data_IF_176242693564
#
_entry.id   IF_176242693564
#
_cell.length_a   1.000
_cell.length_b   1.000
_cell.length_c   1.000
_cell.angle_alpha   90.00
_cell.angle_beta   90.00
_cell.angle_gamma   90.00
#
_symmetry.space_group_name_H-M   'P 1'
#
loop_
_entity.id
_entity.type
_entity.pdbx_description
1 polymer ?
#
# COMPACT_ATOMS: atom_id res chain seq x y z
N UNK A 1 30.09 -37.13 -8.89
CA UNK A 1 29.39 -36.44 -10.33
C UNK A 1 29.68 -37.08 -11.35
N UNK A 2 29.50 -37.88 -12.44
CA UNK A 2 29.75 -37.88 -13.57
C UNK A 2 29.60 -36.46 -14.65
N UNK A 3 30.44 -35.98 -15.11
CA UNK A 3 30.63 -34.63 -15.65
C UNK A 3 29.25 -34.78 -16.71
N UNK A 4 28.34 -33.82 -16.84
CA UNK A 4 27.28 -33.82 -18.11
C UNK A 4 28.15 -33.26 -19.23
N UNK A 5 27.69 -34.16 -20.28
CA UNK A 5 28.64 -33.62 -21.53
C UNK A 5 26.97 -33.11 -22.55
N UNK A 6 27.45 -32.14 -22.95
CA UNK A 6 26.84 -31.83 -24.52
C UNK A 6 27.41 -31.94 -25.46
N UNK A 7 27.29 -32.48 -27.02
CA UNK A 7 28.24 -33.06 -27.82
C UNK A 7 29.21 -33.02 -27.62
N UNK A 8 29.71 -33.99 -26.47
CA UNK A 8 31.00 -34.83 -26.09
C UNK A 8 32.10 -33.86 -25.33
N UNK A 9 30.98 -32.45 -24.97
CA UNK A 9 31.94 -31.37 -24.39
C UNK A 9 31.42 -31.40 -22.73
N UNK A 10 32.38 -31.18 -21.91
CA UNK A 10 31.99 -30.99 -20.41
C UNK A 10 30.91 -29.54 -20.00
N UNK A 11 29.87 -29.96 -19.73
CA UNK A 11 29.51 -28.45 -18.99
C UNK A 11 29.90 -28.25 -17.73
N UNK A 12 30.33 -26.78 -18.18
CA UNK A 12 30.89 -25.98 -16.65
C UNK A 12 30.03 -25.83 -15.73
N UNK A 13 30.11 -26.24 -14.43
CA UNK A 13 29.35 -25.66 -13.47
C UNK A 13 29.51 -24.49 -12.65
N UNK A 14 28.57 -23.77 -12.78
CA UNK A 14 28.99 -22.43 -12.39
C UNK A 14 27.66 -21.99 -10.93
N UNK A 15 28.08 -21.49 -9.86
CA UNK A 15 27.59 -20.88 -9.13
C UNK A 15 26.17 -20.14 -9.09
N UNK A 16 26.24 -18.95 -10.31
CA UNK A 16 25.55 -17.91 -10.62
C UNK A 16 25.80 -18.11 -12.23
N UNK A 17 24.24 -17.72 -12.77
CA UNK A 17 24.02 -17.74 -13.78
C UNK A 17 22.55 -16.91 -14.24
N UNK A 18 23.06 -15.65 -15.46
CA UNK A 18 22.25 -14.35 -15.88
C UNK A 18 21.54 -15.60 -16.86
N UNK A 19 20.24 -15.81 -17.16
CA UNK A 19 19.39 -16.12 -18.12
C UNK A 19 18.01 -15.35 -18.26
N UNK A 20 17.93 -14.75 -19.85
CA UNK A 20 16.84 -13.86 -19.72
C UNK A 20 16.40 -12.40 -19.46
N UNK A 21 18.12 -12.07 -18.66
CA UNK A 21 17.72 -11.24 -17.20
C UNK A 21 17.37 -11.28 -16.12
N UNK A 22 17.05 -12.97 -15.75
CA UNK A 22 16.95 -13.57 -14.49
C UNK A 22 18.16 -14.09 -13.88
N UNK A 23 18.76 -13.95 -12.55
CA UNK A 23 19.64 -14.31 -12.06
C UNK A 23 19.74 -15.66 -10.93
N UNK A 24 20.23 -16.67 -11.30
CA UNK A 24 20.00 -17.66 -10.89
C UNK A 24 21.45 -17.88 -9.73
N UNK A 25 21.54 -17.72 -8.00
CA UNK A 25 22.52 -18.14 -7.51
C UNK A 25 21.82 -19.46 -6.85
N UNK A 26 22.72 -20.57 -7.43
CA UNK A 26 22.71 -21.69 -6.48
C UNK A 26 23.63 -22.26 -5.58
N UNK A 27 24.62 -21.52 -5.42
CA UNK A 27 25.47 -20.74 -3.81
C UNK A 27 24.16 -20.73 -2.39
N UNK A 28 23.38 -19.77 -3.08
CA UNK A 28 22.41 -19.44 -1.75
C UNK A 28 21.22 -19.95 -1.77
N UNK A 29 20.77 -20.82 -0.44
CA UNK A 29 19.81 -21.52 0.18
C UNK A 29 18.19 -20.53 -0.78
N UNK A 30 18.24 -19.56 -1.38
CA UNK A 30 17.45 -18.60 -1.93
C UNK A 30 18.17 -18.40 -3.22
N UNK A 31 17.45 -19.34 -4.39
CA UNK A 31 17.99 -19.26 -5.68
C UNK A 31 17.87 -18.06 -6.53
N UNK A 32 16.83 -16.85 -5.77
CA UNK A 32 16.19 -15.87 -6.48
C UNK A 32 16.60 -14.56 -5.79
N UNK A 33 16.50 -15.18 -4.71
CA UNK A 33 17.10 -13.67 -3.30
C UNK A 33 17.81 -12.70 -4.25
N UNK A 34 19.35 -12.40 -4.95
CA UNK A 34 20.16 -11.90 -5.67
C UNK A 34 19.43 -11.11 -6.91
N UNK A 35 18.32 -11.60 -7.38
CA UNK A 35 17.48 -11.48 -8.10
C UNK A 35 16.59 -10.28 -7.64
N UNK A 36 15.99 -10.43 -7.07
CA UNK A 36 15.03 -9.50 -6.15
C UNK A 36 15.69 -8.64 -5.20
N UNK A 37 16.81 -9.04 -4.66
CA UNK A 37 17.62 -7.92 -3.99
C UNK A 37 18.15 -6.72 -5.24
N UNK A 38 18.84 -7.13 -6.50
CA UNK A 38 19.13 -6.68 -7.40
C UNK A 38 18.02 -5.19 -8.12
N UNK A 39 16.58 -6.07 -8.35
CA UNK A 39 15.48 -5.25 -8.93
C UNK A 39 15.28 -4.34 -7.88
N UNK A 40 14.93 -4.87 -6.49
CA UNK A 40 14.67 -4.03 -5.66
C UNK A 40 15.31 -2.61 -5.29
N UNK A 41 16.60 -2.72 -5.32
CA UNK A 41 17.93 -1.54 -5.56
C UNK A 41 17.65 -1.13 -6.51
N UNK A 42 17.44 -1.30 -8.14
CA UNK A 42 17.35 -0.83 -9.08
C UNK A 42 15.85 0.43 -9.15
N UNK A 43 14.58 -0.40 -8.70
CA UNK A 43 13.97 0.12 -8.44
C UNK A 43 13.25 0.84 -7.41
N UNK A 44 14.35 1.06 -6.33
CA UNK A 44 15.00 2.45 -5.15
C UNK A 44 15.61 3.40 -5.80
N UNK A 45 16.21 3.35 -6.68
CA UNK A 45 17.08 4.20 -7.38
C UNK A 45 15.60 5.38 -8.34
N UNK A 46 15.18 4.56 -9.16
CA UNK A 46 14.47 4.82 -9.80
C UNK A 46 13.26 5.81 -9.04
N UNK A 47 13.16 5.12 -8.12
CA UNK A 47 11.75 6.15 -7.40
C UNK A 47 13.02 7.33 -6.70
N UNK A 48 13.99 6.97 -5.94
CA UNK A 48 14.77 8.03 -5.94
C UNK A 48 14.75 9.65 -7.01
N UNK A 49 15.19 8.92 -8.37
CA UNK A 49 15.56 9.82 -9.38
C UNK A 49 13.82 10.40 -9.57
N UNK A 50 12.76 9.72 -9.69
CA UNK A 50 11.28 9.97 -9.61
C UNK A 50 10.86 11.48 -8.48
N UNK A 51 11.53 11.51 -7.68
CA UNK A 51 11.06 12.60 -6.64
C UNK A 51 11.87 13.58 -6.38
N UNK A 52 13.16 13.43 -6.97
CA UNK A 52 14.58 14.38 -7.13
C UNK A 52 13.74 15.19 -7.93
N UNK A 53 12.85 14.93 -8.88
CA UNK A 53 12.05 16.17 -9.93
C UNK A 53 11.63 17.08 -9.06
N UNK A 54 10.92 16.86 -7.82
CA UNK A 54 10.48 17.88 -6.85
C UNK A 54 11.40 19.01 -6.70
N UNK A 55 12.91 18.85 -6.53
CA UNK A 55 13.51 20.10 -6.51
C UNK A 55 13.71 21.09 -8.25
N UNK A 56 12.83 20.71 -9.14
CA UNK A 56 12.88 20.88 -10.23
C UNK A 56 11.80 22.06 -10.72
N UNK A 57 10.37 20.62 -10.57
CA UNK A 57 9.20 21.06 -10.98
C UNK A 57 7.93 21.62 -9.74
N UNK A 58 8.65 21.59 -8.70
CA UNK A 58 7.30 21.41 -7.47
C UNK A 58 7.16 19.71 -7.19
N UNK A 59 6.67 19.96 -6.47
CA UNK A 59 5.44 18.68 -5.68
C UNK A 59 4.82 17.88 -6.87
N UNK A 60 5.34 16.55 -7.08
CA UNK A 60 4.35 15.63 -8.49
C UNK A 60 3.16 15.19 -7.99
N UNK A 61 2.08 15.96 -8.70
CA UNK A 61 0.89 15.20 -8.21
C UNK A 61 0.67 13.69 -8.18
N UNK A 62 -0.18 13.01 -7.53
CA UNK A 62 -0.20 11.58 -6.99
C UNK A 62 -1.07 10.79 -8.58
N UNK A 63 -1.54 11.89 -9.65
CA UNK A 63 -1.88 10.95 -10.38
C UNK A 63 -0.58 10.63 -11.59
N UNK A 64 0.38 11.43 -11.45
CA UNK A 64 1.37 11.78 -12.45
C UNK A 64 2.48 10.57 -11.66
N UNK A 65 2.71 10.97 -10.19
CA UNK A 65 3.45 9.56 -9.39
C UNK A 65 2.86 8.09 -9.69
N UNK A 66 1.77 8.30 -9.62
CA UNK A 66 0.81 6.80 -9.99
C UNK A 66 1.63 5.83 -11.40
N UNK A 67 1.64 6.93 -12.35
CA UNK A 67 1.60 7.18 -14.00
C UNK A 67 3.35 6.45 -13.94
N UNK A 68 4.15 7.05 -13.20
CA UNK A 68 5.56 7.22 -13.12
C UNK A 68 6.15 5.64 -12.30
N UNK A 69 5.30 5.43 -11.20
CA UNK A 69 5.14 4.54 -10.53
C UNK A 69 5.38 2.91 -11.63
N UNK A 70 4.14 2.93 -12.22
CA UNK A 70 3.56 1.45 -13.47
C UNK A 70 4.42 1.62 -14.55
N UNK A 71 5.32 3.05 -14.84
CA UNK A 71 6.16 2.83 -15.97
C UNK A 71 7.66 2.40 -15.23
N UNK A 72 7.86 2.68 -14.22
CA UNK A 72 9.41 3.02 -14.45
C UNK A 72 10.04 2.35 -12.90
N UNK A 73 8.95 2.18 -12.26
CA UNK A 73 9.10 1.35 -10.59
C UNK A 73 8.32 -0.30 -10.70
N UNK A 74 7.31 0.05 -11.36
CA UNK A 74 6.41 -1.45 -11.04
C UNK A 74 7.49 -3.04 -12.25
N UNK A 75 7.86 -2.27 -13.30
CA UNK A 75 7.86 -3.25 -14.55
C UNK A 75 9.25 -3.92 -13.83
N UNK A 76 10.67 -3.30 -12.54
CA UNK A 76 11.31 -4.03 -12.01
C UNK A 76 11.10 -4.85 -10.92
N UNK A 77 9.63 -4.24 -10.33
CA UNK A 77 9.21 -5.26 -8.75
C UNK A 77 8.16 -6.27 -9.48
N UNK A 78 7.46 -6.13 -11.09
CA UNK A 78 7.40 -7.82 -11.29
C UNK A 78 7.94 -8.61 -12.46
N UNK A 79 9.39 -8.11 -11.79
CA UNK A 79 10.37 -8.51 -13.53
C UNK A 79 10.53 -10.12 -12.50
N UNK A 80 10.22 -10.81 -13.91
CA UNK A 80 10.68 -12.77 -13.53
C UNK A 80 9.34 -13.01 -12.59
N UNK A 81 8.00 -12.78 -12.03
CA UNK A 81 7.22 -12.84 -11.41
C UNK A 81 6.73 -14.21 -11.73
N UNK A 82 6.55 -14.44 -13.21
CA UNK A 82 5.96 -15.47 -13.77
C UNK A 82 6.79 -17.24 -13.41
N UNK A 83 7.80 -16.83 -13.40
CA UNK A 83 9.51 -17.88 -12.86
C UNK A 83 9.51 -17.88 -11.44
N UNK A 84 9.53 -16.67 -11.21
CA UNK A 84 9.94 -16.69 -9.47
C UNK A 84 9.38 -16.59 -8.58
N UNK A 85 8.44 -17.46 -8.38
CA UNK A 85 7.62 -17.32 -7.13
C UNK A 85 7.94 -17.07 -5.79
N UNK A 86 7.17 -16.01 -5.16
CA UNK A 86 7.47 -15.73 -4.06
C UNK A 86 7.59 -16.19 -2.62
N UNK A 87 7.75 -17.45 -2.58
CA UNK A 87 8.39 -18.22 -1.40
C UNK A 87 8.98 -17.90 -0.39
N UNK A 88 10.00 -16.92 -0.51
CA UNK A 88 11.00 -15.87 0.14
C UNK A 88 10.57 -15.34 0.28
N UNK A 89 10.10 -15.20 2.41
CA UNK A 89 9.31 -13.69 2.57
C UNK A 89 9.96 -12.24 2.51
N UNK A 90 11.75 -13.20 2.74
CA UNK A 90 12.75 -11.91 2.77
C UNK A 90 13.31 -11.15 1.11
N UNK A 91 13.06 -11.90 0.29
CA UNK A 91 13.56 -11.19 -1.32
C UNK A 91 11.94 -10.61 -1.11
N UNK A 92 10.97 -11.16 -1.15
CA UNK A 92 9.63 -10.35 -1.09
C UNK A 92 9.19 -9.14 -0.63
N UNK A 93 9.96 -8.96 0.92
CA UNK A 93 9.79 -8.05 1.76
C UNK A 93 10.58 -6.43 1.09
N UNK A 94 12.13 -7.16 0.60
CA UNK A 94 12.72 -5.93 -0.17
C UNK A 94 11.87 -5.49 -1.32
N UNK A 95 10.81 -6.34 -1.79
CA UNK A 95 10.02 -5.45 -3.15
C UNK A 95 8.94 -4.84 -2.60
N UNK A 96 8.25 -5.35 -1.33
CA UNK A 96 7.26 -4.20 -0.53
C UNK A 96 7.36 -3.09 -0.27
N UNK A 97 8.95 -3.14 0.22
CA UNK A 97 9.35 -1.81 0.89
C UNK A 97 9.92 -1.00 0.11
N UNK A 98 10.05 -1.06 -1.03
CA UNK A 98 10.09 -0.12 -2.45
C UNK A 98 9.00 -0.19 -2.96
N UNK A 99 7.99 -0.56 -2.66
CA UNK A 99 6.55 0.20 -3.15
C UNK A 99 6.08 0.67 -2.07
N UNK A 100 5.77 0.54 -1.10
CA UNK A 100 5.48 1.04 0.21
C UNK A 100 6.19 2.79 0.71
N UNK A 101 7.20 2.91 -0.02
CA UNK A 101 8.65 3.63 0.26
C UNK A 101 8.01 4.72 -0.65
N UNK A 102 7.64 4.46 -2.10
CA UNK A 102 7.22 5.17 -3.25
C UNK A 102 6.34 5.82 -3.18
N UNK A 103 5.42 4.94 -2.71
CA UNK A 103 3.49 5.35 -2.74
C UNK A 103 3.93 6.09 -1.44
N UNK A 104 4.45 6.11 0.01
CA UNK A 104 4.41 6.78 1.01
C UNK A 104 4.86 8.36 0.66
N UNK A 105 5.99 8.54 -0.32
CA UNK A 105 6.68 9.55 -1.09
C UNK A 105 5.48 10.39 -1.50
N UNK A 106 4.91 10.15 -2.96
CA UNK A 106 3.78 10.33 -3.80
C UNK A 106 2.97 10.82 -2.29
N UNK A 107 2.42 10.19 -1.58
CA UNK A 107 1.21 10.60 -0.54
C UNK A 107 2.12 11.74 0.31
N UNK A 108 2.94 11.96 0.49
CA UNK A 108 3.76 12.80 1.80
C UNK A 108 3.44 12.33 2.63
N UNK A 109 3.66 11.00 3.25
CA UNK A 109 3.41 10.51 5.01
C UNK A 109 4.74 9.78 4.77
N UNK A 110 4.43 9.96 6.30
CA UNK A 110 5.64 9.69 7.19
C UNK A 110 6.16 8.18 7.01
N UNK A 111 7.40 7.69 7.38
CA UNK A 111 7.74 6.02 7.22
C UNK A 111 6.79 5.42 8.41
N UNK A 112 6.37 6.22 9.23
CA UNK A 112 4.90 5.67 10.67
C UNK A 112 3.87 5.50 9.82
N UNK A 113 3.02 5.51 8.64
CA UNK A 113 2.00 6.13 8.56
C UNK A 113 1.71 4.32 8.19
N UNK A 114 0.06 3.80 8.05
CA UNK A 114 -0.98 2.91 8.36
C UNK A 114 -0.33 2.24 6.18
N UNK A 115 -0.14 1.53 6.86
CA UNK A 115 -0.11 0.28 5.29
C UNK A 115 -1.36 0.04 4.54
N UNK A 116 -1.79 -0.44 4.66
CA UNK A 116 -3.34 -1.00 3.83
C UNK A 116 -4.00 0.57 3.18
N UNK A 117 -3.89 1.61 3.90
CA UNK A 117 -4.30 2.87 2.61
C UNK A 117 -3.22 3.11 2.02
N UNK A 118 -2.21 3.05 1.65
CA UNK A 118 -1.52 3.15 0.98
C UNK A 118 -1.74 2.50 -0.71
N UNK A 119 -2.47 1.21 -0.77
CA UNK A 119 -3.11 0.64 -1.51
C UNK A 119 -4.41 1.07 -1.91
N UNK A 120 -5.45 1.62 -1.04
CA UNK A 120 -6.89 1.56 -0.97
C UNK A 120 -6.70 3.13 -1.74
N UNK A 121 -5.99 4.12 -1.30
CA UNK A 121 -5.92 5.28 -1.70
C UNK A 121 -5.33 5.53 -3.47
N UNK A 122 -4.12 5.22 -3.61
CA UNK A 122 -3.65 4.96 -5.13
C UNK A 122 -4.30 4.24 -5.55
N UNK A 123 -5.15 3.11 -5.64
CA UNK A 123 -5.67 2.13 -6.12
C UNK A 123 -4.60 1.03 -6.79
N UNK A 124 -3.43 1.17 -6.43
CA UNK A 124 -2.06 0.26 -6.44
C UNK A 124 -2.50 -1.00 -5.63
N UNK A 125 -2.21 -1.98 -6.41
CA UNK A 125 -2.39 -3.60 -5.65
C UNK A 125 -1.27 -3.68 -5.27
N UNK A 126 -0.62 -4.76 -3.82
CA UNK A 126 0.29 -4.72 -3.58
C UNK A 126 0.64 -5.59 -3.74
N UNK A 127 2.40 -5.72 -4.04
CA UNK A 127 2.89 -6.11 -4.77
C UNK A 127 2.98 -7.91 -4.75
N UNK A 128 2.61 -8.64 -3.77
CA UNK A 128 2.63 -9.66 -3.42
C UNK A 128 1.56 -10.31 -3.97
N UNK A 129 0.05 -9.39 -4.13
CA UNK A 129 -0.79 -10.01 -4.82
C UNK A 129 -0.47 -10.16 -6.66
N UNK A 130 -0.19 -8.58 -6.71
CA UNK A 130 0.38 -8.77 -8.22
C UNK A 130 0.98 -9.55 -8.64
N UNK A 131 2.28 -9.69 -8.39
CA UNK A 131 3.11 -10.80 -8.78
C UNK A 131 2.72 -12.46 -8.73
N UNK A 132 1.83 -12.61 -7.55
CA UNK A 132 0.89 -13.82 -8.16
C UNK A 132 -0.26 -13.96 -9.04
N UNK A 133 -0.90 -12.60 -9.32
CA UNK A 133 -1.72 -13.09 -10.26
C UNK A 133 -0.83 -13.17 -12.07
N UNK A 134 0.28 -12.26 -12.12
CA UNK A 134 0.74 -12.23 -13.02
C UNK A 134 1.10 -14.00 -13.32
N UNK A 135 1.73 -14.59 -12.28
CA UNK A 135 2.26 -15.92 -12.55
C UNK A 135 0.82 -16.22 -12.64
N UNK A 136 0.06 -16.54 -12.12
CA UNK A 136 -1.43 -16.76 -12.54
C UNK A 136 -1.74 -16.78 -14.12
N UNK A 137 -1.53 -15.58 -14.69
CA UNK A 137 -1.83 -15.64 -16.03
C UNK A 137 -0.67 -16.02 -16.87
N UNK A 138 0.36 -16.36 -16.50
CA UNK A 138 1.23 -16.76 -17.41
C UNK A 138 0.93 -19.07 -17.28
N UNK A 139 0.56 -18.80 -15.93
CA UNK A 139 -0.05 -20.21 -16.04
C UNK A 139 -0.82 -20.58 -16.99
N UNK A 140 -2.03 -20.14 -17.39
CA UNK A 140 -3.26 -19.75 -17.89
C UNK A 140 -2.55 -19.56 -19.96
N UNK A 141 -1.61 -19.16 -19.86
CA UNK A 141 -1.06 -18.88 -21.23
C UNK A 141 -0.16 -20.24 -21.44
N UNK A 142 0.08 -20.73 -20.40
CA UNK A 142 1.18 -22.23 -20.39
C UNK A 142 0.07 -23.52 -21.26
N UNK A 143 -1.12 -23.36 -20.54
CA UNK A 143 -2.14 -24.45 -20.60
C UNK A 143 -2.86 -24.32 -22.10
N UNK A 144 -2.58 -23.34 -22.82
CA UNK A 144 -3.29 -22.46 -24.38
C UNK A 144 -2.19 -23.49 -25.35
N UNK A 145 -0.56 -23.51 -24.78
CA UNK A 145 -0.07 -24.03 -25.75
C UNK A 145 -0.18 -25.56 -25.83
N UNK A 146 0.34 -25.85 -27.30
CA UNK A 146 0.68 -27.33 -27.94
C UNK A 146 0.99 -28.40 -26.92
N UNK A 147 0.98 -29.06 -26.20
CA UNK A 147 1.38 -30.49 -25.84
C UNK A 147 2.66 -30.65 -26.01
N UNK A 148 2.79 -30.28 -26.93
CA UNK A 148 4.49 -31.04 -27.17
C UNK A 148 5.25 -29.55 -27.15
N UNK A 149 4.91 -28.45 -26.81
CA UNK A 149 5.43 -27.06 -26.42
C UNK A 149 6.42 -27.51 -24.99
N UNK A 150 7.58 -27.37 -25.02
CA UNK A 150 8.43 -27.49 -23.87
C UNK A 150 8.14 -26.82 -22.44
N UNK A 151 7.49 -25.54 -22.63
CA UNK A 151 7.13 -25.28 -21.81
C UNK A 151 5.44 -25.58 -20.81
N UNK A 152 4.77 -26.52 -21.55
CA UNK A 152 3.73 -27.29 -21.13
C UNK A 152 3.99 -28.32 -20.72
N UNK A 153 5.09 -29.47 -21.34
CA UNK A 153 5.51 -30.61 -20.74
C UNK A 153 6.63 -30.23 -19.61
N UNK A 154 7.09 -29.02 -19.35
CA UNK A 154 7.89 -28.30 -17.75
C UNK A 154 6.53 -27.97 -16.81
N UNK A 155 5.44 -27.84 -17.06
CA UNK A 155 4.52 -27.24 -16.77
C UNK A 155 3.77 -29.23 -15.70
N UNK A 156 3.41 -29.58 -17.27
CA UNK A 156 2.83 -30.96 -16.47
C UNK A 156 4.08 -31.45 -15.96
N UNK A 157 5.27 -31.64 -15.73
CA UNK A 157 6.54 -32.05 -14.78
C UNK A 157 5.98 -32.08 -13.75
N UNK A 158 5.90 -29.90 -13.60
CA UNK A 158 5.71 -29.31 -12.23
C UNK A 158 4.35 -29.99 -11.76
N UNK A 159 3.37 -30.19 -12.26
CA UNK A 159 1.94 -31.00 -11.40
C UNK A 159 2.27 -32.29 -10.89
N UNK A 160 2.77 -33.10 -11.83
CA UNK A 160 2.95 -34.47 -11.79
C UNK A 160 4.02 -34.87 -9.91
N UNK A 161 4.78 -33.97 -9.77
CA UNK A 161 6.03 -33.19 -8.33
C UNK A 161 4.90 -33.12 -7.78
N UNK A 162 4.44 -32.22 -7.89
CA UNK A 162 2.99 -31.43 -6.99
C UNK A 162 2.15 -32.57 -6.47
N UNK A 163 2.09 -33.69 -7.16
CA UNK A 163 0.92 -34.37 -7.12
C UNK A 163 1.63 -35.73 -6.15
N UNK A 164 2.74 -35.86 -6.49
CA UNK A 164 3.39 -36.92 -5.95
C UNK A 164 3.76 -36.71 -4.14
N UNK A 165 3.12 -37.73 -3.37
CA UNK A 165 2.68 -37.49 -1.82
C UNK A 165 4.17 -38.26 -1.06
N UNK A 166 5.27 -38.59 -1.96
CA UNK A 166 6.58 -39.25 -1.61
C UNK A 166 7.06 -38.66 -0.54
N UNK A 167 7.58 -39.19 0.44
CA UNK A 167 8.26 -38.80 1.79
C UNK A 167 9.52 -37.12 1.62
N UNK A 168 9.66 -37.18 0.65
CA UNK A 168 10.65 -36.26 0.45
C UNK A 168 9.91 -35.35 -0.39
N UNK A 169 9.61 -34.12 0.14
CA UNK A 169 8.57 -33.09 -0.71
C UNK A 169 9.48 -32.83 -1.86
N UNK A 170 9.34 -33.01 -2.84
CA UNK A 170 10.07 -32.48 -4.37
C UNK A 170 9.29 -30.99 -4.28
N UNK A 171 10.18 -30.22 -4.50
CA UNK A 171 10.27 -28.75 -5.06
C UNK A 171 9.51 -28.62 -6.53
N UNK A 172 8.74 -27.86 -6.41
CA UNK A 172 8.40 -27.57 -7.85
C UNK A 172 7.56 -26.43 -7.87
N UNK A 173 7.21 -25.85 -9.12
CA UNK A 173 6.79 -24.45 -8.99
C UNK A 173 5.30 -24.50 -9.25
N UNK A 174 4.52 -25.47 -9.58
CA UNK A 174 3.27 -25.50 -8.82
C UNK A 174 3.00 -25.81 -7.16
N UNK A 175 4.39 -26.45 -6.95
CA UNK A 175 4.01 -26.29 -4.77
C UNK A 175 4.47 -24.97 -4.40
N UNK A 176 5.18 -24.66 -5.00
CA UNK A 176 5.12 -23.06 -4.77
C UNK A 176 4.34 -22.14 -4.78
N UNK A 177 3.85 -22.08 -6.35
CA UNK A 177 2.02 -21.83 -5.95
C UNK A 177 1.30 -22.15 -5.12
N UNK A 178 0.90 -23.27 -4.94
CA UNK A 178 -0.18 -23.57 -4.02
C UNK A 178 0.34 -23.06 -2.36
N UNK A 179 1.52 -23.00 -1.99
CA UNK A 179 2.01 -22.25 -0.90
C UNK A 179 1.90 -21.10 -1.30
N UNK A 180 2.30 -20.06 -2.03
CA UNK A 180 2.12 -17.97 -1.89
C UNK A 180 0.50 -18.20 -1.81
N UNK A 181 -0.07 -19.13 -2.26
CA UNK A 181 -1.92 -18.62 -2.36
C UNK A 181 -2.21 -19.25 -0.92
N UNK A 182 -1.96 -20.50 -0.41
CA UNK A 182 -2.39 -20.80 0.87
C UNK A 182 -1.78 -19.86 2.03
N UNK A 183 -0.48 -18.82 1.83
CA UNK A 183 -0.25 -18.03 2.28
C UNK A 183 -0.54 -16.89 2.27
N UNK A 184 -1.68 -16.37 1.46
CA UNK A 184 -2.10 -15.41 1.70
C UNK A 184 -2.90 -14.97 2.85
N UNK A 185 -3.55 -13.82 3.79
CA UNK A 185 -4.01 -13.40 4.60
C UNK A 185 -5.56 -14.31 4.85
N UNK A 186 -6.11 -13.96 3.79
CA UNK A 186 -7.37 -15.26 3.30
C UNK A 186 -6.76 -16.43 2.25
N UNK A 187 -6.35 -17.22 2.89
CA UNK A 187 -5.89 -18.21 1.83
C UNK A 187 -6.54 -18.54 0.33
N UNK A 188 -5.99 -18.97 -0.58
CA UNK A 188 -6.44 -18.88 -1.43
C UNK A 188 -6.02 -21.21 -1.89
N UNK A 189 -7.25 -21.61 -2.03
CA UNK A 189 -6.52 -22.95 -2.36
C UNK A 189 -6.79 -23.67 -3.93
N UNK A 190 -5.60 -23.82 -4.24
CA UNK A 190 -4.88 -24.54 -5.56
C UNK A 190 -5.51 -25.84 -6.07
N UNK A 191 -6.44 -26.14 -6.56
CA UNK A 191 -6.75 -27.67 -6.74
C UNK A 191 -5.82 -27.68 -7.88
N UNK A 192 -4.56 -28.94 -7.50
CA UNK A 192 -3.99 -29.29 -8.39
C UNK A 192 -4.35 -30.49 -8.92
N UNK A 193 -4.99 -31.48 -8.62
CA UNK A 193 -5.61 -32.52 -9.73
C UNK A 193 -7.01 -31.93 -10.81
N UNK A 194 -7.27 -30.72 -10.51
CA UNK A 194 -7.59 -30.19 -11.46
C UNK A 194 -7.43 -28.54 -12.06
N UNK A 195 -6.10 -28.56 -12.22
CA UNK A 195 -4.99 -27.07 -12.12
C UNK A 195 -5.47 -26.45 -13.81
N UNK A 196 -5.75 -27.74 -14.88
CA UNK A 196 -6.48 -26.78 -15.64
C UNK A 196 -8.06 -25.85 -15.73
N UNK A 197 -8.67 -26.65 -14.76
CA UNK A 197 -9.99 -26.47 -14.67
C UNK A 197 -9.85 -25.01 -13.75
N UNK A 198 -9.09 -24.97 -12.32
CA UNK A 198 -9.20 -24.03 -11.40
C UNK A 198 -8.65 -22.94 -11.95
N UNK A 199 -7.22 -22.89 -12.71
CA UNK A 199 -6.12 -21.99 -13.03
C UNK A 199 -6.81 -20.42 -13.40
N UNK A 200 -8.42 -20.88 -14.53
CA UNK A 200 -9.23 -19.37 -14.86
C UNK A 200 -9.28 -18.30 -13.66
N UNK A 201 -9.86 -19.05 -12.93
CA UNK A 201 -10.64 -19.13 -11.66
C UNK A 201 -9.70 -17.72 -10.63
N UNK A 202 -8.30 -18.63 -10.20
CA UNK A 202 -7.55 -18.32 -9.71
C UNK A 202 -7.33 -16.35 -9.24
N UNK A 203 -7.22 -15.96 -10.35
CA UNK A 203 -6.94 -14.58 -10.85
C UNK A 203 -7.76 -13.67 -9.57
N UNK A 204 -9.33 -13.87 -10.11
CA UNK A 204 -10.31 -13.28 -9.46
C UNK A 204 -10.19 -13.60 -7.61
N UNK A 205 -10.08 -14.76 -7.14
CA UNK A 205 -9.86 -15.63 -5.93
C UNK A 205 -8.69 -14.53 -5.27
N UNK A 206 -8.08 -14.35 -6.22
CA UNK A 206 -6.38 -13.54 -5.25
C UNK A 206 -7.21 -11.99 -5.28
N UNK A 207 -7.51 -11.74 -6.00
CA UNK A 207 -8.04 -10.25 -5.86
C UNK A 207 -8.91 -10.22 -5.21
N UNK A 208 -9.77 -11.03 -4.71
CA UNK A 208 -10.41 -11.15 -3.72
C UNK A 208 -10.12 -11.10 -2.28
N UNK A 209 -9.15 -12.33 -2.01
CA UNK A 209 -8.12 -11.98 -0.90
C UNK A 209 -7.23 -11.15 -0.85
N UNK A 210 -7.21 -9.92 -1.30
CA UNK A 210 -6.67 -9.02 -1.66
C UNK A 210 -7.30 -7.57 -1.01
N UNK A 211 -8.34 -7.84 -1.92
CA UNK A 211 -9.81 -6.81 -1.31
C UNK A 211 -10.27 -7.15 0.09
N UNK A 212 -10.71 -8.44 0.06
CA UNK A 212 -10.68 -8.53 2.02
C UNK A 212 -9.62 -8.28 2.98
N UNK A 213 -8.64 -8.38 2.66
CA UNK A 213 -7.46 -8.50 3.69
C UNK A 213 -7.50 -6.86 3.48
N UNK A 214 -7.37 -5.80 2.54
CA UNK A 214 -7.44 -4.40 3.00
C UNK A 214 -8.51 -4.11 3.78
N UNK A 215 -9.65 -4.72 2.82
CA UNK A 215 -11.32 -3.87 3.79
C UNK A 215 -10.87 -4.40 5.54
N UNK A 216 -10.95 -5.12 5.79
CA UNK A 216 -10.41 -6.09 7.16
C UNK A 216 -9.27 -4.97 7.91
N UNK A 217 -8.69 -4.67 7.29
CA UNK A 217 -7.18 -3.97 7.84
C UNK A 217 -7.94 -2.24 8.16
N UNK A 218 -8.80 -2.27 7.25
CA UNK A 218 -9.52 -0.69 7.29
C UNK A 218 -10.49 -0.68 8.66
N UNK A 219 -11.37 -1.79 8.59
CA UNK A 219 -12.76 -1.49 9.80
C UNK A 219 -12.01 -2.22 10.91
N UNK A 220 -10.57 -3.26 11.18
CA UNK A 220 -10.13 -3.30 12.32
C UNK A 220 -9.66 -2.46 13.04
N UNK A 221 -9.09 -1.05 11.85
CA UNK A 221 -8.25 -0.01 12.49
C UNK A 221 -8.87 1.19 13.27
N UNK A 222 -8.75 0.98 14.40
CA UNK A 222 -8.25 2.02 15.68
C UNK A 222 -8.00 3.49 15.36
N UNK A 223 -7.61 3.63 14.13
CA UNK A 223 -6.94 5.35 13.60
C UNK A 223 -7.67 5.59 13.16
N UNK A 224 -8.15 4.97 11.93
CA UNK A 224 -8.88 5.50 10.78
C UNK A 224 -10.13 5.90 10.83
N UNK A 225 -10.18 7.38 11.81
CA UNK A 225 -11.67 7.92 12.17
C UNK A 225 -12.56 8.41 11.10
N UNK A 226 -12.21 8.67 10.41
CA UNK A 226 -13.41 9.19 8.86
C UNK A 226 -13.30 7.87 7.71
N UNK A 227 -14.64 8.02 7.26
CA UNK A 227 -14.82 7.17 6.18
C UNK A 227 -14.93 7.27 4.65
N UNK A 228 -13.83 8.46 4.47
CA UNK A 228 -14.06 9.06 2.85
C UNK A 228 -15.06 7.90 2.39
N UNK A 229 -15.93 7.87 1.51
CA UNK A 229 -16.43 6.86 0.73
C UNK A 229 -16.17 5.22 0.62
N UNK A 230 -16.83 4.86 1.85
CA UNK A 230 -16.09 3.09 1.85
C UNK A 230 -15.39 2.63 0.91
N UNK A 231 -13.83 2.84 1.48
CA UNK A 231 -13.14 3.30 0.22
C UNK A 231 -13.33 1.68 -0.10
N UNK A 232 -13.87 1.53 -1.57
CA UNK A 232 -13.98 0.41 -1.88
C UNK A 232 -12.87 -0.05 -2.56
N UNK A 233 -12.24 -0.99 -1.66
CA UNK A 233 -11.02 -1.25 -2.28
C UNK A 233 -11.02 -2.29 -3.54
N UNK A 234 -12.10 -2.73 -4.17
CA UNK A 234 -11.66 -2.88 -5.92
C UNK A 234 -11.92 -1.40 -6.54
N UNK A 235 -11.85 -0.34 -6.39
CA UNK A 235 -11.62 0.59 -7.02
C UNK A 235 -10.14 1.20 -7.69
N UNK A 236 -9.74 0.07 -8.71
CA UNK A 236 -8.11 0.49 -9.14
C UNK A 236 -7.72 2.00 -9.03
N UNK A 237 -8.34 2.44 -8.51
CA UNK A 237 -8.37 4.39 -9.17
C UNK A 237 -7.80 5.05 -7.58
N UNK A 238 -7.17 6.55 -7.69
CA UNK A 238 -6.72 7.34 -7.66
C UNK A 238 -7.61 8.06 -6.42
N UNK A 239 -7.98 8.18 -5.13
CA UNK A 239 -9.34 8.84 -4.66
C UNK A 239 -9.62 10.31 -5.15
N UNK A 240 -10.48 10.42 -5.26
CA UNK A 240 -11.24 11.88 -5.69
C UNK A 240 -9.97 13.00 -4.85
N UNK A 241 -9.46 13.53 -3.88
CA UNK A 241 -8.89 14.23 -2.08
C UNK A 241 -7.31 14.68 -2.94
N UNK A 242 -6.85 13.20 -3.44
CA UNK A 242 -5.96 13.11 -4.09
C UNK A 242 -5.44 14.66 -5.41
N UNK A 243 -6.57 14.57 -6.21
CA UNK A 243 -6.32 15.62 -7.44
C UNK A 243 -6.83 16.67 -6.97
N UNK A 244 -7.09 17.21 -6.02
CA UNK A 244 -6.64 18.60 -4.88
C UNK A 244 -5.99 18.87 -6.05
N UNK A 245 -5.42 20.15 -6.60
CA UNK A 245 -4.50 20.97 -7.25
C UNK A 245 -3.65 21.48 -6.38
N UNK A 246 -4.38 22.52 -5.09
CA UNK A 246 -3.10 22.71 -4.20
C UNK A 246 -2.12 21.59 -3.99
N UNK A 247 -0.85 21.35 -4.01
CA UNK A 247 -0.17 20.09 -2.92
C UNK A 247 -0.73 20.40 -1.58
N UNK A 248 -0.74 22.00 -0.63
CA UNK A 248 -0.35 21.70 0.68
C UNK A 248 -1.80 21.70 1.12
N UNK A 249 -3.09 21.84 0.39
CA UNK A 249 -4.19 21.58 0.97
C UNK A 249 -4.41 19.94 0.50
N UNK A 250 -3.90 19.34 -0.85
CA UNK A 250 -4.16 18.04 -0.78
C UNK A 250 -2.85 17.07 0.84
N UNK A 251 -1.93 17.68 0.74
CA UNK A 251 -0.92 17.09 1.63
C UNK A 251 -2.02 17.26 3.53
N UNK A 252 -2.81 17.88 3.88
CA UNK A 252 -3.22 18.57 5.06
C UNK A 252 -4.27 17.48 5.05
N UNK A 253 -5.48 17.16 3.38
CA UNK A 253 -6.47 16.37 3.30
C UNK A 253 -6.10 14.65 3.96
N UNK A 254 -4.86 14.35 2.81
CA UNK A 254 -3.78 13.19 3.26
C UNK A 254 -3.72 12.60 4.87
N UNK A 255 -3.16 13.89 5.16
CA UNK A 255 -2.13 13.22 6.34
C UNK A 255 -3.83 13.58 7.87
N UNK A 256 -4.60 14.51 7.44
CA UNK A 256 -6.17 14.38 8.12
C UNK A 256 -6.96 12.78 8.19
N UNK A 257 -6.92 11.70 6.96
CA UNK A 257 -7.54 10.76 6.71
C UNK A 257 -7.21 9.69 7.40
N UNK A 258 -5.12 9.61 6.88
CA UNK A 258 -4.42 8.62 7.27
C UNK A 258 -3.81 8.82 8.49
N UNK A 259 -4.51 9.96 9.46
CA UNK A 259 -3.76 9.42 11.02
C UNK A 259 -2.15 9.51 10.50
N UNK A 260 -1.50 10.88 9.72
CA UNK A 260 -0.19 11.25 9.94
C UNK A 260 -0.26 12.74 10.53
N UNK A 261 -1.10 13.30 10.89
CA UNK A 261 -1.30 14.53 11.42
C UNK A 261 -0.39 15.21 12.10
N UNK A 262 -0.40 16.90 12.64
CA UNK A 262 0.59 16.98 13.48
C UNK A 262 0.07 17.36 15.12
N UNK A 263 -1.42 16.50 15.04
CA UNK A 263 -2.54 16.49 16.66
C UNK A 263 -1.66 15.34 17.60
N UNK A 264 -1.62 16.03 19.00
CA UNK A 264 -1.09 15.19 19.77
C UNK A 264 -1.96 14.13 19.72
N UNK A 265 -2.85 13.84 19.65
CA UNK A 265 -3.88 12.35 19.56
C UNK A 265 -2.78 11.14 18.91
N UNK A 266 -2.09 11.86 17.70
CA UNK A 266 -1.32 10.63 16.49
C UNK A 266 0.56 11.15 17.29
N UNK A 267 0.50 12.34 17.30
CA UNK A 267 2.48 12.56 17.71
C UNK A 267 2.50 11.94 18.88
N UNK A 268 1.88 11.96 20.08
CA UNK A 268 1.87 11.25 21.64
C UNK A 268 1.84 9.88 21.78
N UNK A 269 1.01 9.89 20.61
CA UNK A 269 0.61 8.13 20.70
C UNK A 269 1.63 7.10 20.62
N UNK A 270 3.13 7.84 19.74
CA UNK A 270 4.42 6.85 19.77
C UNK A 270 5.26 7.46 20.51
N UNK A 271 5.39 8.28 21.79
CA UNK A 271 5.88 8.82 22.48
C UNK A 271 5.94 8.36 23.94
N UNK A 272 7.24 7.65 24.12
CA UNK A 272 7.40 6.81 25.59
C UNK A 272 7.97 7.87 25.89
N UNK A 273 8.02 7.73 27.48
CA UNK A 273 8.48 8.59 28.83
C UNK A 273 8.80 7.64 29.74
N UNK A 274 9.89 7.93 30.35
CA UNK A 274 10.21 6.81 31.20
C UNK A 274 9.40 6.30 32.35
N UNK A 275 8.17 6.85 32.68
CA UNK A 275 6.53 6.14 32.89
C UNK A 275 5.87 5.37 32.39
N UNK A 276 6.57 5.07 30.84
CA UNK A 276 5.41 4.56 30.13
C UNK A 276 4.56 5.63 28.59
N UNK A 277 3.64 4.82 28.24
CA UNK A 277 2.68 4.99 27.28
C UNK A 277 2.45 5.90 27.51
N UNK A 278 1.92 7.09 26.75
CA UNK A 278 0.69 8.27 26.94
C UNK A 278 -0.30 8.12 26.77
N UNK A 279 -1.02 7.66 27.44
CA UNK A 279 -2.55 7.27 27.30
C UNK A 279 -3.48 8.16 26.72
N UNK A 280 -4.39 7.77 25.54
CA UNK A 280 -4.91 8.50 24.69
C UNK A 280 -5.84 10.18 25.52
N UNK A 281 -6.37 9.62 26.82
CA UNK A 281 -6.83 10.89 27.76
C UNK A 281 -5.62 11.61 28.15
N UNK A 282 -4.14 11.25 28.28
CA UNK A 282 -3.31 12.41 28.65
C UNK A 282 -2.94 13.15 27.10
N UNK A 283 -3.49 12.88 26.07
CA UNK A 283 -3.10 13.52 24.69
C UNK A 283 -3.74 14.67 24.71
N UNK A 284 -3.98 15.80 25.85
CA UNK A 284 -4.97 17.06 25.75
C UNK A 284 -4.17 18.08 24.76
N UNK A 285 -5.54 18.71 24.16
CA UNK A 285 -4.93 19.56 23.04
C UNK A 285 -4.05 20.86 24.09
N UNK A 286 -3.22 21.59 23.03
CA UNK A 286 -2.21 22.29 23.17
C UNK A 286 -2.63 23.39 23.63
N UNK A 287 -3.86 23.90 23.18
CA UNK A 287 -4.69 25.13 23.70
C UNK A 287 -5.52 25.09 24.60
N UNK A 288 -6.39 24.38 24.71
CA UNK A 288 -7.37 24.44 26.08
C UNK A 288 -7.20 23.45 27.17
N UNK A 289 -6.49 22.87 27.02
CA UNK A 289 -5.31 21.86 28.08
C UNK A 289 -6.84 21.26 28.81
N UNK A 290 -8.20 20.92 27.69
CA UNK A 290 -8.91 20.48 28.79
C UNK A 290 -9.39 19.07 28.37
N UNK A 291 -9.39 18.76 26.67
CA UNK A 291 -10.11 17.81 25.60
C UNK A 291 -8.78 17.33 24.89
N UNK A 292 -9.20 16.05 24.90
CA UNK A 292 -7.80 15.52 23.81
C UNK A 292 -7.88 16.23 22.24
N UNK A 293 -6.80 16.28 22.25
CA UNK A 293 -6.49 16.99 20.81
C UNK A 293 -6.20 16.16 19.75
N UNK A 294 -7.40 15.46 19.56
CA UNK A 294 -8.09 14.55 18.50
C UNK A 294 -8.48 15.59 16.93
N UNK A 295 -8.73 14.79 15.96
CA UNK A 295 -8.88 15.27 14.71
C UNK A 295 -10.43 16.38 14.60
N UNK A 296 -11.02 15.76 15.71
CA UNK A 296 -12.49 16.43 16.22
C UNK A 296 -12.39 18.10 16.73
N UNK A 297 -11.99 17.45 17.42
CA UNK A 297 -11.39 18.33 18.80
C UNK A 297 -11.01 19.84 18.13
N UNK A 298 -9.65 19.50 17.30
CA UNK A 298 -9.06 20.31 16.49
C UNK A 298 -9.93 21.34 15.60
N UNK A 299 -10.43 20.56 14.72
CA UNK A 299 -11.62 21.18 13.69
C UNK A 299 -12.55 21.83 13.72
N UNK A 300 -13.18 21.47 15.15
CA UNK A 300 -14.73 22.44 15.31
C UNK A 300 -14.78 22.38 16.72
N UNK A 301 -14.06 21.55 17.75
CA UNK A 301 -14.21 21.65 19.55
C UNK A 301 -13.84 22.55 20.04
N UNK A 302 -11.99 22.82 19.60
CA UNK A 302 -11.24 24.15 20.22
C UNK A 302 -11.51 25.50 20.11
N UNK A 303 -11.73 26.42 21.26
CA UNK A 303 -12.02 27.34 21.64
C UNK A 303 -11.37 28.63 22.25
N UNK A 304 -9.95 27.87 22.62
CA UNK A 304 -9.28 28.73 23.24
C UNK A 304 -7.72 28.84 22.88
N UNK A 305 -7.77 29.10 21.19
CA UNK A 305 -7.06 29.63 20.25
C UNK A 305 -8.09 30.76 19.22
N UNK A 306 -8.02 32.15 19.52
CA UNK A 306 -8.05 33.55 18.65
C UNK A 306 -8.02 32.58 16.75
N UNK A 307 -7.29 31.92 16.58
CA UNK A 307 -6.87 32.35 15.09
C UNK A 307 -7.24 30.82 14.51
N UNK A 308 -7.89 29.71 15.89
CA UNK A 308 -8.15 28.60 15.43
C UNK A 308 -9.88 28.92 15.26
N UNK A 309 -10.16 30.06 16.13
CA UNK A 309 -12.19 30.43 16.03
C UNK A 309 -12.30 30.86 14.49
N UNK A 310 -11.18 32.19 14.45
CA UNK A 310 -11.23 32.70 13.33
C UNK A 310 -11.15 31.84 11.77
N UNK A 311 -10.41 31.07 11.93
CA UNK A 311 -10.65 30.13 10.72
C UNK A 311 -11.80 29.08 10.40
N UNK A 312 -12.20 28.91 11.54
CA UNK A 312 -13.29 28.30 11.71
C UNK A 312 -14.74 29.28 11.11
N UNK A 313 -14.85 29.98 11.74
CA UNK A 313 -15.99 30.90 11.41
C UNK A 313 -15.74 31.56 9.65
N UNK A 314 -14.71 32.06 9.59
CA UNK A 314 -14.78 32.38 8.09
C UNK A 314 -14.94 30.91 7.28
N UNK A 315 -14.40 29.54 7.35
CA UNK A 315 -14.89 28.11 6.94
C UNK A 315 -16.77 28.13 6.90
N UNK A 316 -16.76 28.32 7.95
CA UNK A 316 -18.00 27.57 8.31
C UNK A 316 -19.15 28.76 7.50
N UNK A 317 -19.04 29.73 6.94
CA UNK A 317 -19.70 30.81 7.07
C UNK A 317 -19.97 31.12 5.51
N UNK A 318 -18.26 31.15 5.16
CA UNK A 318 -18.46 30.48 3.56
C UNK A 318 -19.04 29.22 3.18
N UNK A 319 -18.88 28.46 3.78
CA UNK A 319 -19.88 26.81 3.43
C UNK A 319 -20.91 26.81 3.59
N UNK A 320 -21.66 27.56 4.63
CA UNK A 320 -23.11 27.90 4.85
C UNK A 320 -23.47 28.45 4.02
N UNK A 321 -22.96 29.51 3.40
CA UNK A 321 -23.01 30.27 1.82
C UNK A 321 -23.45 29.63 0.47
N UNK A 322 -22.63 28.86 0.73
CA UNK A 322 -22.65 27.61 -0.68
C UNK A 322 -23.77 26.90 -0.57
N UNK A 323 -23.67 26.04 0.43
CA UNK A 323 -23.74 24.83 1.01
C UNK A 323 -24.87 24.65 2.03
N UNK A 324 -26.04 25.93 2.39
CA UNK A 324 -27.40 25.79 3.37
C UNK A 324 -27.18 24.76 3.96
N UNK A 325 -27.46 23.75 3.56
CA UNK A 325 -28.10 22.04 3.78
C UNK A 325 -27.35 22.09 4.85
N UNK A 326 -25.80 22.00 5.03
CA UNK A 326 -24.51 21.74 5.65
C UNK A 326 -24.55 22.42 7.10
N UNK A 327 -25.15 23.30 7.35
CA UNK A 327 -25.54 24.06 8.62
C UNK A 327 -26.57 23.03 9.68
N UNK A 328 -27.37 22.77 9.13
CA UNK A 328 -28.48 21.48 9.97
C UNK A 328 -27.76 20.60 10.12
N UNK A 329 -26.69 20.17 9.41
CA UNK A 329 -25.89 18.52 9.81
C UNK A 329 -24.85 18.99 10.53
N UNK A 330 -24.41 20.00 10.40
CA UNK A 330 -23.15 21.01 11.33
C UNK A 330 -23.75 20.68 12.86
N UNK A 331 -24.91 20.99 13.25
CA UNK A 331 -25.38 21.16 14.65
C UNK A 331 -26.28 19.37 14.66
N UNK A 332 -26.30 18.53 13.77
CA UNK A 332 -27.34 17.80 14.52
C UNK A 332 -26.49 16.43 13.94
N UNK A 333 -25.45 16.02 13.57
CA UNK A 333 -25.27 14.96 12.80
C UNK A 333 -23.49 15.01 13.71
N UNK A 334 -23.33 14.16 14.16
CA UNK A 334 -21.98 13.41 14.72
C UNK A 334 -20.56 14.30 13.87
N UNK A 335 -19.82 15.22 14.79
CA UNK A 335 -18.86 15.78 13.91
C UNK A 335 -17.90 15.16 12.67
N UNK A 336 -17.86 13.47 13.15
CA UNK A 336 -16.99 12.41 12.36
C UNK A 336 -18.01 12.10 10.82
N UNK A 337 -18.83 12.12 10.86
CA UNK A 337 -19.74 12.11 9.98
C UNK A 337 -20.40 13.43 9.48
N UNK A 338 -19.95 14.32 9.75
CA UNK A 338 -19.76 15.77 9.09
C UNK A 338 -18.85 15.78 8.01
N UNK A 339 -17.62 15.43 8.84
CA UNK A 339 -16.03 15.94 7.65
C UNK A 339 -16.52 14.26 6.76
N UNK A 340 -16.82 13.05 7.14
CA UNK A 340 -17.29 12.25 5.88
C UNK A 340 -17.93 12.86 4.90
N UNK A 341 -19.33 13.53 5.44
CA UNK A 341 -19.75 14.24 3.86
C UNK A 341 -18.93 15.52 3.45
N UNK A 342 -18.49 15.68 3.95
CA UNK A 342 -16.93 17.33 3.19
C UNK A 342 -16.53 16.68 2.48
N UNK A 343 -15.39 15.75 2.33
CA UNK A 343 -14.18 14.92 2.24
C UNK A 343 -15.03 14.10 0.61
N UNK A 344 -16.37 13.29 1.10
CA UNK A 344 -17.11 12.58 0.33
C UNK A 344 -18.05 13.89 -0.96
N UNK A 345 -18.14 15.10 -0.73
CA UNK A 345 -18.44 15.47 -2.10
C UNK A 345 -17.49 16.53 -2.42
N UNK A 346 -17.06 16.71 -3.61
CA UNK A 346 -16.77 17.69 -4.45
C UNK A 346 -16.35 18.90 -4.30
N UNK A 347 -17.75 19.86 -4.16
CA UNK A 347 -18.23 20.43 -3.90
C UNK A 347 -17.40 21.08 -2.89
N UNK A 348 -17.30 20.65 -1.55
CA UNK A 348 -17.09 21.18 -0.48
C UNK A 348 -15.36 20.64 -0.01
N UNK A 349 -15.20 19.80 -0.54
CA UNK A 349 -13.80 19.44 -0.50
C UNK A 349 -12.44 19.99 -0.53
N UNK A 350 -12.30 21.31 -1.66
CA UNK A 350 -11.41 21.78 -2.04
C UNK A 350 -11.28 22.90 -0.66
N UNK A 351 -12.27 23.39 -0.26
CA UNK A 351 -12.48 24.19 0.66
C UNK A 351 -12.48 23.94 2.44
N UNK A 352 -12.50 22.69 2.27
CA UNK A 352 -12.50 21.72 3.27
C UNK A 352 -10.92 21.40 3.39
N UNK A 353 -10.27 21.07 2.96
CA UNK A 353 -9.04 21.02 2.59
C UNK A 353 -8.06 21.70 2.46
N UNK A 354 -7.99 22.73 2.45
CA UNK A 354 -7.94 24.75 2.86
C UNK A 354 -8.04 24.85 4.20
N UNK A 355 -9.10 24.39 4.69
CA UNK A 355 -9.42 24.72 5.99
C UNK A 355 -8.61 23.59 7.10
N UNK A 356 -8.22 22.25 6.85
CA UNK A 356 -7.62 21.30 7.38
C UNK A 356 -6.57 22.07 7.64
N UNK A 357 -5.55 22.33 6.08
CA UNK A 357 -4.55 22.98 5.85
C UNK A 357 -4.34 24.15 7.34
N UNK A 358 -5.19 24.85 7.08
CA UNK A 358 -4.85 26.10 8.21
C UNK A 358 -4.82 25.63 9.54
N UNK A 359 -5.71 24.60 9.99
CA UNK A 359 -5.66 24.73 11.69
C UNK A 359 -4.86 23.39 11.45
N UNK A 360 -4.13 22.70 10.59
CA UNK A 360 -2.54 21.83 11.21
C UNK A 360 -1.43 23.15 11.17
N UNK A 361 -1.55 24.17 10.21
CA UNK A 361 -0.49 25.28 10.44
C UNK A 361 -0.59 25.73 12.07
N UNK A 362 -1.82 26.45 12.76
CA UNK A 362 -1.90 27.05 13.91
C UNK A 362 -1.45 25.94 14.83
N UNK A 363 -1.82 24.48 15.01
CA UNK A 363 -1.46 23.45 15.66
C UNK A 363 0.26 22.92 15.91
N UNK A 364 1.14 23.05 14.02
CA UNK A 364 2.87 22.73 14.26
C UNK A 364 3.13 24.08 14.94
N UNK A 365 2.30 25.30 14.93
CA UNK A 365 3.40 26.53 15.35
C UNK A 365 3.46 26.41 16.76
N UNK A 366 2.52 25.67 17.53
CA UNK A 366 1.82 25.75 19.49
C UNK A 366 3.16 24.16 19.99
N UNK A 367 4.03 24.36 20.80
CA UNK A 367 4.43 23.71 21.52
C UNK A 367 3.73 22.22 21.87
N UNK A 368 3.39 21.17 21.83
CA UNK A 368 2.49 20.33 22.46
C UNK A 368 2.54 19.96 23.93
N UNK A 369 1.73 19.87 24.12
CA UNK A 369 0.68 19.99 25.95
C UNK A 369 1.54 18.47 26.46
N UNK A 370 2.47 18.45 27.27
CA UNK A 370 2.30 17.18 28.16
C UNK A 370 2.00 17.32 29.42
N UNK A 371 1.29 16.61 30.08
CA UNK A 371 0.48 16.46 31.46
C UNK A 371 2.18 15.71 32.37
N UNK A 372 2.44 17.02 32.80
CA UNK A 372 3.71 16.20 33.59
C UNK A 372 3.07 15.40 34.78
#
# INVERSE_FOLDING_TARGET
MTPITIDGLPVKYVTEYTYVGITFDFASSSMFRTHCTTKASAASGISGATFTLDSFVGTVPPSDGRQLYMARVDPHLIHGCEVIIDVDRAALNELEKVQRTFIRRMLHLSARSLLHPLHTETGLMPIKYRRIILAVGFLNSIFRLPPNCLAYVALMDSVSLAQTHYRDRQPSWVKDLVKVCGDLPEPVFVNVDDLPGCAPGLSILIERSAKNTLQASWDDSTKLVFRARGHDVSRRRLQPYLKLPDPRHRHAITQLLLCDHPLAVEQLRRRRLTTGRIERGQRLCRFCRTAVEDEVHALFGCSSSQRLLLARDLYLAHLFSQRPDTRAMFYTSPATAFVDFLVNHAETLPSFAAYVHEVFHIYDEAPMFLVT
#
